data_IF_109397598580
#
_entry.id   IF_109397598580
#
_cell.length_a   1.000
_cell.length_b   1.000
_cell.length_c   1.000
_cell.angle_alpha   90.00
_cell.angle_beta   90.00
_cell.angle_gamma   90.00
#
_symmetry.space_group_name_H-M   'P 1'
#
loop_
_entity.id
_entity.type
_entity.pdbx_description
1 polymer ?
#
# COMPACT_ATOMS: atom_id res chain seq x y z
N UNK A 1 7.35 -24.83 -10.82
CA UNK A 1 8.56 -25.25 -9.63
C UNK A 1 8.91 -24.27 -8.59
N UNK A 2 9.60 -23.63 -7.91
CA UNK A 2 10.43 -22.52 -7.67
C UNK A 2 12.26 -23.07 -8.32
N UNK A 3 12.41 -21.56 -9.00
CA UNK A 3 13.56 -22.08 -9.92
C UNK A 3 14.98 -22.57 -8.64
N UNK A 4 15.96 -23.37 -8.45
CA UNK A 4 16.46 -23.77 -7.84
C UNK A 4 17.85 -23.27 -8.66
N UNK A 5 18.05 -22.12 -9.45
CA UNK A 5 19.44 -21.46 -9.83
C UNK A 5 19.73 -20.30 -8.59
N UNK A 6 20.39 -20.35 -8.29
CA UNK A 6 21.27 -19.36 -7.00
C UNK A 6 21.51 -17.76 -8.38
N UNK A 7 21.21 -16.98 -7.33
CA UNK A 7 21.11 -15.52 -7.90
C UNK A 7 22.18 -14.56 -6.93
N UNK A 8 23.04 -14.48 -7.59
CA UNK A 8 23.95 -13.56 -6.83
C UNK A 8 24.46 -12.28 -7.38
N UNK A 9 23.49 -11.26 -6.39
CA UNK A 9 23.67 -10.30 -6.68
C UNK A 9 25.25 -9.27 -5.91
N UNK A 10 26.26 -8.90 -7.01
CA UNK A 10 27.65 -8.52 -6.48
C UNK A 10 27.95 -7.41 -6.19
N UNK A 11 28.50 -6.89 -5.50
CA UNK A 11 29.45 -5.57 -5.13
C UNK A 11 28.62 -3.83 -5.12
N UNK A 12 27.25 -4.54 -5.13
CA UNK A 12 26.16 -3.02 -4.94
C UNK A 12 26.52 -2.75 -3.27
N UNK A 13 25.79 -1.18 -2.94
CA UNK A 13 25.97 -0.68 -1.87
C UNK A 13 23.72 -1.16 -1.34
N UNK A 14 24.39 -2.07 -0.26
CA UNK A 14 22.95 -2.78 0.64
C UNK A 14 22.21 -1.76 1.45
N UNK A 15 21.31 -1.47 1.61
CA UNK A 15 19.86 -1.24 2.09
C UNK A 15 19.21 -2.01 2.47
N UNK A 16 19.37 -2.44 3.73
CA UNK A 16 19.23 -4.02 4.22
C UNK A 16 17.61 -3.98 5.06
N UNK A 17 16.83 -2.74 5.12
CA UNK A 17 15.74 -2.03 5.41
C UNK A 17 15.26 -2.44 7.32
N UNK A 18 16.24 -2.36 7.60
CA UNK A 18 16.16 -2.15 9.50
C UNK A 18 16.74 -0.68 9.81
N UNK A 19 16.83 0.05 8.62
CA UNK A 19 17.29 1.46 9.42
C UNK A 19 18.61 2.02 9.40
N UNK A 20 19.57 0.74 9.34
CA UNK A 20 20.91 0.90 9.30
C UNK A 20 21.35 1.37 8.13
N UNK A 21 22.56 2.03 8.65
CA UNK A 21 23.39 2.72 7.09
C UNK A 21 23.52 1.85 6.64
N UNK A 22 23.58 2.49 4.90
CA UNK A 22 23.90 0.98 3.88
C UNK A 22 25.01 0.89 3.95
N UNK A 23 25.78 -0.44 3.42
CA UNK A 23 26.90 -0.94 3.55
C UNK A 23 27.54 -0.98 1.94
N UNK A 24 28.70 -0.55 1.77
CA UNK A 24 28.77 -0.51 0.12
C UNK A 24 29.54 -1.50 -0.06
N UNK A 25 29.78 -2.03 -1.10
CA UNK A 25 30.31 -3.13 -1.83
C UNK A 25 29.55 -4.76 -0.90
N UNK A 26 28.61 -4.61 -1.07
CA UNK A 26 27.81 -6.03 -0.50
C UNK A 26 27.00 -6.73 -1.02
N UNK A 27 27.64 -8.18 -1.17
CA UNK A 27 26.80 -9.19 -1.70
C UNK A 27 25.67 -9.74 -1.28
N UNK A 28 24.89 -9.88 -1.93
CA UNK A 28 23.39 -10.78 -1.96
C UNK A 28 23.40 -11.91 -2.60
N UNK A 29 22.98 -13.15 -1.87
CA UNK A 29 22.74 -14.33 -2.33
C UNK A 29 21.17 -14.95 -2.10
N UNK A 30 20.52 -15.15 -3.02
CA UNK A 30 19.20 -15.72 -2.74
C UNK A 30 18.60 -17.05 -4.07
N UNK A 31 17.90 -17.95 -3.47
CA UNK A 31 17.54 -19.13 -4.50
C UNK A 31 15.86 -19.24 -4.80
N UNK A 32 15.32 -19.27 -5.00
CA UNK A 32 13.35 -19.13 -4.80
C UNK A 32 13.62 -18.00 -4.21
N UNK A 33 12.70 -18.21 -3.64
CA UNK A 33 12.10 -17.19 -2.37
C UNK A 33 12.81 -16.97 -1.13
N UNK A 34 13.92 -17.04 -1.16
CA UNK A 34 14.77 -17.58 0.18
C UNK A 34 15.93 -16.57 -0.24
N UNK A 35 16.78 -15.65 0.69
CA UNK A 35 17.87 -14.79 1.14
C UNK A 35 18.48 -16.32 1.50
N UNK A 36 19.99 -16.37 1.05
CA UNK A 36 20.63 -17.56 1.39
C UNK A 36 22.09 -17.28 2.01
N UNK A 37 22.27 -15.83 1.97
CA UNK A 37 23.37 -14.92 2.77
C UNK A 37 23.77 -13.42 2.17
N UNK A 38 24.42 -12.58 2.96
CA UNK A 38 24.21 -11.33 3.02
C UNK A 38 26.07 -11.45 2.80
N UNK A 39 26.63 -10.56 2.55
CA UNK A 39 27.97 -9.68 2.98
C UNK A 39 28.91 -10.49 1.92
N UNK A 40 29.78 -11.57 3.18
CA UNK A 40 30.91 -12.52 3.31
C UNK A 40 29.85 -13.94 3.34
N UNK A 41 29.04 -13.84 3.68
CA UNK A 41 28.50 -14.96 3.74
C UNK A 41 28.11 -15.27 2.46
N UNK A 42 27.78 -14.65 1.87
CA UNK A 42 26.45 -14.64 0.42
C UNK A 42 27.94 -15.32 -0.74
N UNK A 43 29.30 -14.48 -0.54
CA UNK A 43 30.18 -14.82 -1.37
C UNK A 43 30.66 -16.22 -1.27
N UNK A 44 30.88 -16.59 0.05
CA UNK A 44 31.30 -17.94 0.35
C UNK A 44 30.63 -18.85 -0.26
N UNK A 45 29.09 -18.69 0.16
CA UNK A 45 28.26 -19.84 0.05
C UNK A 45 27.93 -19.68 -2.12
N UNK A 46 28.04 -18.69 -2.44
CA UNK A 46 27.99 -18.87 -3.78
C UNK A 46 29.12 -19.58 -4.70
N UNK A 47 30.62 -19.19 -4.09
CA UNK A 47 31.85 -20.20 -4.28
C UNK A 47 31.53 -21.08 -4.33
N UNK A 48 31.05 -21.96 -3.11
CA UNK A 48 31.09 -23.42 -2.65
C UNK A 48 30.01 -23.88 -3.40
N UNK A 49 28.83 -22.70 -3.78
CA UNK A 49 28.01 -24.10 -4.96
C UNK A 49 28.63 -23.64 -6.17
N UNK A 50 29.17 -22.69 -6.66
CA UNK A 50 29.86 -22.88 -8.13
C UNK A 50 30.98 -24.57 -8.08
N UNK A 51 31.20 -24.49 -7.28
CA UNK A 51 32.61 -25.03 -7.18
C UNK A 51 32.15 -26.71 -6.78
N UNK A 52 30.82 -26.88 -6.32
CA UNK A 52 29.78 -28.28 -6.36
C UNK A 52 28.95 -27.98 -7.73
N UNK A 53 29.00 -27.18 -9.04
CA UNK A 53 28.69 -27.19 -10.26
C UNK A 53 27.08 -27.23 -9.95
N UNK A 54 26.67 -26.26 -9.06
CA UNK A 54 25.70 -25.38 -9.20
C UNK A 54 25.09 -24.61 -9.89
N UNK A 55 24.05 -24.21 -10.63
CA UNK A 55 22.91 -23.41 -11.78
C UNK A 55 23.47 -21.95 -10.67
N UNK A 56 24.65 -21.17 -11.03
CA UNK A 56 24.82 -19.69 -10.05
C UNK A 56 24.95 -18.30 -11.61
N UNK A 57 23.88 -17.73 -11.45
CA UNK A 57 23.57 -16.48 -12.26
C UNK A 57 23.91 -15.29 -10.98
N UNK A 58 24.98 -14.24 -12.03
CA UNK A 58 25.64 -13.16 -11.11
C UNK A 58 25.35 -11.96 -12.22
N UNK A 59 24.96 -10.93 -11.15
CA UNK A 59 24.47 -9.81 -11.70
C UNK A 59 25.94 -8.83 -10.82
N UNK A 60 26.82 -8.28 -12.03
CA UNK A 60 27.70 -7.28 -11.33
C UNK A 60 26.62 -5.72 -11.02
N UNK A 61 26.14 -5.83 -9.76
CA UNK A 61 25.22 -4.67 -9.26
C UNK A 61 26.54 -3.26 -8.70
N UNK A 62 27.67 -3.30 -8.76
CA UNK A 62 28.49 -2.46 -8.52
C UNK A 62 27.81 -0.74 -8.85
N UNK A 63 28.52 -0.26 -8.02
CA UNK A 63 27.52 1.13 -8.32
C UNK A 63 26.12 1.31 -7.98
N UNK A 64 25.04 0.52 -7.58
CA UNK A 64 23.96 0.56 -7.72
C UNK A 64 23.58 -0.02 -6.08
N UNK A 65 21.89 0.44 -5.69
CA UNK A 65 21.83 0.33 -4.24
C UNK A 65 20.78 -1.18 -5.02
N UNK A 66 21.02 -1.94 -3.45
CA UNK A 66 20.61 -3.26 -3.67
C UNK A 66 19.31 -2.94 -2.25
N UNK A 67 17.94 -2.83 -2.20
CA UNK A 67 17.48 -2.94 -0.93
C UNK A 67 15.59 -3.78 -1.61
N UNK A 68 15.20 -4.26 -0.28
CA UNK A 68 14.00 -4.62 -0.09
C UNK A 68 12.81 -3.66 -1.01
N UNK A 69 12.35 -4.93 -2.02
CA UNK A 69 10.97 -4.50 -2.39
C UNK A 69 10.09 -3.47 -1.43
N UNK A 70 9.48 -2.63 -2.28
CA UNK A 70 8.22 -1.87 -1.45
C UNK A 70 7.15 -2.82 -1.03
N UNK A 71 6.69 -2.10 -0.05
CA UNK A 71 5.46 -2.65 0.51
C UNK A 71 4.23 -1.55 0.37
N UNK A 72 3.26 -1.57 -0.11
CA UNK A 72 2.14 -0.56 0.14
C UNK A 72 1.11 -1.00 0.79
N UNK A 73 0.90 -0.64 2.13
CA UNK A 73 0.29 -0.72 3.05
C UNK A 73 -1.14 -0.67 2.91
N UNK A 74 -1.75 0.24 1.95
CA UNK A 74 -3.34 1.20 1.88
C UNK A 74 -3.36 1.26 -0.39
N UNK A 75 -3.80 0.07 -0.89
CA UNK A 75 -4.04 0.23 -1.92
C UNK A 75 -5.32 -0.66 -2.47
N UNK A 76 -5.91 -0.33 -3.71
CA UNK A 76 -7.40 -0.31 -4.11
C UNK A 76 -7.36 -1.38 -5.25
N UNK A 77 -6.93 -2.32 -5.18
CA UNK A 77 -6.64 -2.92 -6.38
C UNK A 77 -7.99 -3.67 -7.36
N UNK A 78 -8.80 -3.63 -6.58
CA UNK A 78 -9.97 -3.92 -7.50
C UNK A 78 -10.81 -2.93 -7.79
N UNK A 79 -10.82 -1.68 -7.69
CA UNK A 79 -11.01 0.03 -7.94
C UNK A 79 -10.81 0.45 -9.64
N UNK A 80 -9.64 -0.47 -9.71
CA UNK A 80 -9.50 -0.08 -11.41
C UNK A 80 -9.20 0.89 -12.03
N UNK A 81 -8.89 2.17 -10.74
CA UNK A 81 -8.91 3.63 -11.54
C UNK A 81 -9.96 4.42 -12.07
N UNK A 82 -10.81 4.40 -11.36
CA UNK A 82 -12.00 4.82 -11.72
C UNK A 82 -12.02 6.41 -11.52
N UNK A 83 -12.77 7.29 -12.27
CA UNK A 83 -12.27 8.63 -12.09
C UNK A 83 -13.66 9.24 -11.78
N UNK A 84 -14.90 8.43 -11.11
CA UNK A 84 -15.99 8.75 -9.94
C UNK A 84 -16.04 7.88 -9.53
N UNK A 85 -17.22 8.12 -8.22
CA UNK A 85 -18.07 7.52 -7.33
C UNK A 85 -18.72 6.09 -8.09
N UNK A 86 -19.44 7.23 -9.35
CA UNK A 86 -20.65 6.31 -9.80
C UNK A 86 -20.18 5.15 -10.91
N UNK A 87 -18.92 5.37 -11.35
CA UNK A 87 -17.97 4.72 -11.81
C UNK A 87 -18.24 3.36 -11.27
N UNK A 88 -17.61 3.61 -10.01
CA UNK A 88 -17.06 2.42 -9.08
C UNK A 88 -17.78 1.67 -8.60
N UNK A 89 -19.05 2.22 -7.84
CA UNK A 89 -20.21 1.70 -7.51
C UNK A 89 -21.20 0.96 -8.30
N UNK A 90 -21.75 1.66 -9.18
CA UNK A 90 -23.06 1.57 -10.09
C UNK A 90 -22.65 0.74 -11.34
N UNK A 91 -21.52 1.10 -12.09
CA UNK A 91 -21.21 0.44 -13.49
C UNK A 91 -20.23 -0.82 -13.79
N UNK A 92 -19.63 -1.17 -11.92
CA UNK A 92 -18.80 -1.47 -12.55
C UNK A 92 -19.25 -3.35 -12.17
N UNK A 93 -19.22 -4.44 -12.81
CA UNK A 93 -19.22 -5.40 -12.57
C UNK A 93 -18.47 -6.38 -11.57
N UNK A 94 -19.11 -7.26 -10.99
CA UNK A 94 -17.51 -8.10 -10.39
C UNK A 94 -16.62 -8.76 -11.52
N UNK A 95 -17.35 -9.41 -11.88
CA UNK A 95 -16.42 -10.05 -13.11
C UNK A 95 -15.45 -9.20 -14.17
N UNK A 96 -15.95 -8.15 -14.48
CA UNK A 96 -15.27 -6.43 -14.87
C UNK A 96 -13.86 -6.42 -14.23
N UNK A 97 -14.37 -5.75 -12.91
CA UNK A 97 -13.19 -5.78 -11.70
C UNK A 97 -12.42 -6.65 -11.39
N UNK A 98 -12.78 -8.04 -11.77
CA UNK A 98 -11.94 -8.87 -11.37
C UNK A 98 -10.73 -8.74 -12.53
N UNK A 99 -11.25 -8.78 -13.98
CA UNK A 99 -10.25 -8.79 -15.39
C UNK A 99 -9.65 -7.20 -15.08
N UNK A 100 -10.10 -5.96 -14.43
CA UNK A 100 -9.26 -4.65 -14.68
C UNK A 100 -8.24 -4.78 -13.69
N UNK A 101 -8.37 -5.81 -12.30
CA UNK A 101 -7.67 -6.07 -10.79
C UNK A 101 -6.44 -7.27 -11.19
N UNK A 102 -6.81 -8.32 -12.24
CA UNK A 102 -5.50 -9.40 -13.11
C UNK A 102 -4.43 -8.42 -13.79
N UNK A 103 -5.55 -7.22 -14.77
CA UNK A 103 -4.87 -6.76 -15.61
C UNK A 103 -3.76 -5.34 -15.13
N UNK A 104 -4.06 -5.02 -13.57
CA UNK A 104 -3.56 -3.75 -13.07
C UNK A 104 -2.49 -4.44 -12.30
N UNK A 105 -2.35 -5.48 -11.46
CA UNK A 105 -1.89 -6.22 -10.52
C UNK A 105 -0.04 -6.11 -11.03
N UNK A 106 0.11 -6.83 -12.00
CA UNK A 106 1.53 -6.82 -12.60
C UNK A 106 2.31 -5.63 -12.56
N UNK A 107 1.95 -4.49 -12.66
CA UNK A 107 1.84 -2.58 -12.90
C UNK A 107 2.73 -2.67 -11.82
N UNK A 108 1.98 -2.94 -10.31
CA UNK A 108 3.05 -2.54 -8.97
C UNK A 108 4.32 -3.36 -8.87
N UNK A 109 4.58 -4.57 -9.28
CA UNK A 109 5.98 -5.01 -9.53
C UNK A 109 6.53 -4.46 -10.42
N UNK A 110 6.06 -3.90 -11.66
CA UNK A 110 6.90 -2.97 -12.28
C UNK A 110 7.59 -1.72 -11.90
N UNK A 111 7.15 -1.06 -10.54
CA UNK A 111 6.77 0.05 -10.18
C UNK A 111 8.14 -0.39 -8.70
N UNK A 112 8.12 -1.58 -8.46
CA UNK A 112 8.85 -2.14 -7.50
C UNK A 112 8.51 -2.36 -6.35
N UNK A 113 7.49 -2.37 -5.91
CA UNK A 113 6.11 -2.80 -5.10
C UNK A 113 5.93 -4.39 -5.31
N UNK A 114 6.83 -5.01 -4.16
CA UNK A 114 6.60 -6.18 -4.02
C UNK A 114 5.87 -7.53 -3.07
N UNK A 115 5.33 -5.83 -2.07
CA UNK A 115 4.26 -6.30 -1.52
C UNK A 115 2.89 -5.58 -1.07
N UNK A 116 1.23 -5.73 -1.10
CA UNK A 116 0.57 -5.01 -0.61
C UNK A 116 -0.11 -5.72 -0.11
N UNK A 117 -1.34 -4.37 0.75
CA UNK A 117 -2.22 -4.84 1.16
C UNK A 117 -3.69 -4.30 0.11
N UNK A 118 -4.48 -5.07 -0.11
CA UNK A 118 -5.76 -4.51 -0.57
C UNK A 118 -6.82 -4.11 0.53
N UNK A 119 -6.19 -2.51 0.93
CA UNK A 119 -7.49 -2.17 1.66
C UNK A 119 -9.08 -2.80 2.06
N UNK A 120 -9.63 -1.99 0.97
CA UNK A 120 -11.03 -2.88 0.65
C UNK A 120 -11.45 -3.25 -0.41
N UNK A 121 -12.02 -4.19 -0.93
CA UNK A 121 -12.48 -4.73 -2.12
C UNK A 121 -13.58 -4.24 -2.57
N UNK A 122 -13.93 -4.01 -4.69
CA UNK A 122 -15.13 -4.45 -4.43
C UNK A 122 -15.69 -5.84 -4.44
N UNK A 123 -16.99 -6.02 -4.17
CA UNK A 123 -17.02 -7.37 -3.60
C UNK A 123 -16.88 -8.06 -2.64
N UNK A 124 -16.39 -9.06 -2.97
CA UNK A 124 -15.13 -10.00 -2.63
C UNK A 124 -14.23 -10.55 -3.21
N UNK A 125 -13.62 -9.56 -4.23
CA UNK A 125 -12.66 -10.20 -5.06
C UNK A 125 -11.52 -10.42 -4.69
N UNK A 126 -10.61 -9.61 -3.57
CA UNK A 126 -9.10 -9.35 -2.93
C UNK A 126 -9.02 -10.94 -2.59
N UNK A 127 -9.26 -11.77 -1.51
CA UNK A 127 -8.95 -13.00 -1.60
C UNK A 127 -8.97 -14.22 -2.74
N UNK A 128 -9.75 -14.05 -3.90
CA UNK A 128 -9.85 -14.68 -4.89
C UNK A 128 -8.26 -14.16 -6.11
N UNK A 129 -8.31 -12.71 -6.10
CA UNK A 129 -6.84 -12.39 -6.96
C UNK A 129 -5.64 -12.92 -5.85
N UNK A 130 -5.73 -12.74 -4.61
CA UNK A 130 -4.91 -13.07 -3.53
C UNK A 130 -4.33 -14.73 -4.02
N UNK A 131 -5.54 -15.11 -4.34
CA UNK A 131 -4.75 -16.56 -4.16
C UNK A 131 -4.66 -17.20 -5.55
N UNK A 132 -5.35 -16.44 -6.74
CA UNK A 132 -4.66 -16.49 -8.14
C UNK A 132 -3.09 -15.90 -8.27
N UNK A 133 -2.76 -15.19 -7.54
CA UNK A 133 -1.79 -15.04 -7.54
C UNK A 133 -0.31 -15.57 -6.89
N UNK A 134 -0.81 -16.68 -5.74
CA UNK A 134 -0.26 -17.11 -4.86
C UNK A 134 -0.19 -19.09 -5.84
N UNK A 135 -1.02 -18.45 -6.73
CA UNK A 135 -1.25 -19.93 -7.45
C UNK A 135 -0.65 -19.81 -9.03
N UNK A 136 0.09 -18.72 -9.38
CA UNK A 136 0.61 -18.14 -9.90
C UNK A 136 0.11 -18.38 -11.41
N UNK A 137 -1.54 -18.04 -11.19
CA UNK A 137 -2.18 -17.91 -12.38
C UNK A 137 -2.36 -16.07 -12.97
N UNK A 138 -1.76 -15.52 -11.75
CA UNK A 138 -1.69 -14.01 -12.73
C UNK A 138 -0.42 -13.76 -11.91
N UNK A 139 0.40 -12.87 -12.71
CA UNK A 139 1.51 -12.12 -11.60
C UNK A 139 0.90 -11.15 -11.00
N UNK A 140 2.12 -11.02 -9.87
CA UNK A 140 1.70 -10.30 -9.13
C UNK A 140 2.18 -9.89 -8.06
N UNK A 141 2.41 -9.38 -6.80
CA UNK A 141 3.44 -8.91 -5.58
C UNK A 141 2.48 -9.89 -4.26
N UNK A 142 2.91 -10.26 -3.18
CA UNK A 142 2.54 -10.20 -2.09
C UNK A 142 1.12 -9.65 -1.59
N UNK A 143 0.16 -10.12 -1.49
CA UNK A 143 -1.22 -9.49 -1.21
C UNK A 143 -1.56 -9.92 -0.20
N UNK A 144 -2.13 -8.67 1.00
CA UNK A 144 -3.11 -9.35 1.85
C UNK A 144 -4.55 -8.11 1.50
N UNK A 145 -6.04 -8.87 2.04
CA UNK A 145 -6.84 -8.56 1.59
C UNK A 145 -7.91 -8.08 2.84
N UNK A 146 -8.68 -6.72 2.85
CA UNK A 146 -9.84 -6.53 3.61
C UNK A 146 -10.86 -6.75 3.48
N UNK A 147 -11.13 -7.15 2.44
CA UNK A 147 -12.54 -7.68 2.13
C UNK A 147 -13.42 -6.62 1.92
N UNK A 148 -14.81 -6.39 1.72
CA UNK A 148 -15.45 -5.33 1.65
C UNK A 148 -15.78 -4.54 3.13
N UNK A 149 -15.32 -3.28 3.24
CA UNK A 149 -15.46 -2.82 4.21
C UNK A 149 -16.91 -2.56 4.77
N UNK A 150 -16.89 -2.67 5.97
CA UNK A 150 -18.19 -2.93 7.15
C UNK A 150 -18.34 -0.93 7.17
N UNK A 151 -19.52 -0.58 7.01
CA UNK A 151 -19.92 0.95 6.98
C UNK A 151 -21.24 0.72 8.07
N UNK A 152 -21.75 1.72 8.50
CA UNK A 152 -23.04 2.36 9.02
C UNK A 152 -23.53 3.21 8.04
N UNK A 153 -25.03 3.13 8.58
CA UNK A 153 -25.90 3.58 7.76
C UNK A 153 -25.57 5.41 7.16
N UNK A 154 -24.77 6.12 8.24
CA UNK A 154 -24.57 7.09 7.90
C UNK A 154 -22.99 7.45 7.52
N UNK A 155 -22.17 6.09 6.92
CA UNK A 155 -20.54 6.57 7.32
C UNK A 155 -20.18 5.64 5.95
N UNK A 156 -19.03 5.65 5.84
CA UNK A 156 -17.55 5.39 4.87
C UNK A 156 -17.75 6.51 3.75
N UNK A 157 -16.55 6.44 3.26
CA UNK A 157 -16.45 7.42 2.17
C UNK A 157 -17.60 7.20 0.72
N UNK A 158 -18.31 8.18 0.65
CA UNK A 158 -19.24 8.16 -0.39
C UNK A 158 -20.55 7.32 -0.16
N UNK A 159 -20.50 6.97 1.77
CA UNK A 159 -21.84 5.83 2.05
C UNK A 159 -23.09 5.88 2.05
N UNK A 160 -23.82 7.57 1.54
CA UNK A 160 -24.47 7.79 0.88
C UNK A 160 -25.35 7.24 0.00
N UNK A 161 -24.35 7.03 -1.01
CA UNK A 161 -24.76 6.23 -2.40
C UNK A 161 -24.60 4.42 -2.18
N UNK A 162 -24.47 3.60 -1.12
CA UNK A 162 -24.55 2.40 -0.57
C UNK A 162 -25.68 2.14 0.43
N UNK A 163 -26.58 1.10 -0.37
CA UNK A 163 -27.55 0.64 0.07
C UNK A 163 -28.18 0.72 1.51
N UNK A 164 -28.65 0.50 2.32
CA UNK A 164 -28.72 -0.20 3.47
C UNK A 164 -28.60 -1.83 3.49
N UNK A 165 -28.86 -2.41 2.71
CA UNK A 165 -29.56 -3.69 2.67
C UNK A 165 -28.64 -4.21 1.02
N UNK A 166 -27.59 -5.06 0.90
CA UNK A 166 -26.85 -6.36 0.52
C UNK A 166 -26.05 -5.61 0.16
N UNK A 167 -24.99 -5.82 -1.19
CA UNK A 167 -23.73 -5.35 -1.38
C UNK A 167 -23.40 -4.41 -2.82
N UNK A 168 -23.17 -3.51 -2.61
CA UNK A 168 -22.55 -2.79 -3.22
C UNK A 168 -21.37 -1.93 -3.27
N UNK A 169 -20.72 -2.06 -4.53
CA UNK A 169 -19.40 -1.65 -4.49
C UNK A 169 -17.76 -2.48 -3.62
N UNK A 170 -17.57 -1.80 -2.63
CA UNK A 170 -16.66 -1.97 -1.65
C UNK A 170 -16.98 -2.12 -0.28
N UNK A 171 -18.33 -2.14 -0.25
CA UNK A 171 -18.69 -1.55 1.44
C UNK A 171 -20.31 -2.81 1.74
N UNK A 172 -20.04 -3.39 3.36
CA UNK A 172 -21.38 -3.87 3.55
C UNK A 172 -21.89 -2.61 4.49
N UNK A 173 -23.14 -2.27 4.31
CA UNK A 173 -23.63 -1.16 5.70
C UNK A 173 -24.14 -2.78 6.99
N UNK A 174 -23.71 -2.10 8.12
CA UNK A 174 -24.37 -3.04 9.38
C UNK A 174 -25.06 -2.09 9.94
N UNK A 175 -26.10 -2.52 10.50
CA UNK A 175 -27.52 -2.05 11.19
C UNK A 175 -27.45 -2.31 13.05
N UNK A 176 -26.46 -3.60 13.18
CA UNK A 176 -26.52 -3.42 14.60
C UNK A 176 -25.49 -4.65 14.93
N UNK A 177 -25.37 -5.06 15.86
CA UNK A 177 -23.93 -5.70 17.09
C UNK A 177 -23.93 -7.04 16.25
N UNK A 178 -25.37 -7.55 16.55
CA UNK A 178 -25.52 -9.06 15.79
C UNK A 178 -24.98 -9.10 14.20
N UNK A 179 -25.13 -8.34 13.76
CA UNK A 179 -25.29 -7.76 12.01
C UNK A 179 -23.58 -7.91 12.11
N UNK A 180 -22.77 -6.95 12.75
CA UNK A 180 -21.35 -6.55 12.71
C UNK A 180 -20.61 -8.21 12.86
N UNK A 181 -21.29 -8.76 14.02
CA UNK A 181 -20.72 -9.98 14.34
C UNK A 181 -20.33 -11.03 13.50
N UNK A 182 -21.73 -11.36 12.90
CA UNK A 182 -22.27 -12.03 11.93
C UNK A 182 -21.30 -11.70 10.53
N UNK A 183 -21.34 -10.37 9.74
CA UNK A 183 -20.49 -10.52 8.63
C UNK A 183 -19.15 -10.27 8.80
N UNK A 184 -18.57 -10.01 10.39
CA UNK A 184 -17.26 -10.11 10.12
C UNK A 184 -16.84 -11.51 10.12
N UNK A 185 -17.60 -12.55 10.84
CA UNK A 185 -17.05 -13.99 10.52
C UNK A 185 -17.48 -14.52 9.11
N UNK A 186 -18.04 -13.70 8.55
CA UNK A 186 -18.39 -14.16 6.98
C UNK A 186 -17.24 -13.81 6.26
N UNK A 187 -16.97 -12.96 6.04
CA UNK A 187 -15.35 -12.27 5.76
C UNK A 187 -14.26 -13.13 6.13
N UNK A 188 -14.50 -13.32 7.63
CA UNK A 188 -12.71 -14.36 7.93
C UNK A 188 -13.28 -15.48 6.86
N UNK A 189 -14.71 -16.59 7.02
CA UNK A 189 -14.85 -17.42 6.33
C UNK A 189 -14.56 -17.53 5.13
N UNK A 190 -14.26 -16.30 4.39
CA UNK A 190 -14.54 -16.35 2.91
C UNK A 190 -12.84 -15.59 2.70
N UNK A 191 -12.12 -15.44 3.41
CA UNK A 191 -10.79 -15.54 3.25
C UNK A 191 -10.23 -14.06 3.27
N UNK A 192 -10.81 -13.19 4.19
CA UNK A 192 -10.04 -12.03 4.58
C UNK A 192 -8.81 -12.23 5.43
N UNK A 193 -7.65 -11.42 5.45
CA UNK A 193 -6.70 -11.41 5.89
C UNK A 193 -6.82 -10.30 7.50
N UNK A 194 -7.73 -9.33 6.64
CA UNK A 194 -8.06 -7.63 7.70
C UNK A 194 -9.78 -7.78 7.70
N UNK A 195 -9.73 -7.28 8.42
CA UNK A 195 -11.25 -6.63 8.85
C UNK A 195 -11.72 -5.26 8.39
N UNK A 196 -11.91 -5.00 7.48
CA UNK A 196 -11.97 -3.11 7.46
C UNK A 196 -13.11 -2.49 7.68
N UNK A 197 -12.69 -1.67 8.37
CA UNK A 197 -13.93 -0.64 8.94
C UNK A 197 -13.73 0.52 8.25
N UNK A 198 -14.73 1.41 7.75
CA UNK A 198 -14.70 2.74 8.08
C UNK A 198 -15.42 3.78 9.25
N UNK A 199 -14.41 4.05 10.06
CA UNK A 199 -14.69 4.61 11.05
C UNK A 199 -15.78 5.78 10.83
N UNK A 200 -15.32 6.84 10.08
CA UNK A 200 -15.41 8.06 9.63
C UNK A 200 -16.12 8.26 8.31
N UNK A 201 -16.93 8.93 8.04
CA UNK A 201 -17.35 9.31 6.20
C UNK A 201 -18.16 10.49 6.49
N UNK A 202 -18.59 10.22 5.02
CA UNK A 202 -19.57 11.35 4.63
C UNK A 202 -18.88 12.76 4.00
N UNK A 203 -19.13 14.15 4.28
CA UNK A 203 -18.08 14.97 3.82
C UNK A 203 -17.14 15.12 4.40
N UNK A 204 -15.83 15.71 4.26
CA UNK A 204 -14.61 16.12 4.86
C UNK A 204 -15.14 17.86 5.22
N UNK A 205 -14.66 18.51 6.34
CA UNK A 205 -14.67 19.56 6.45
C UNK A 205 -13.31 20.09 7.17
N UNK A 206 -13.05 21.13 7.73
CA UNK A 206 -11.63 21.65 7.97
C UNK A 206 -11.15 20.91 9.62
N UNK A 207 -12.47 20.14 10.09
CA UNK A 207 -11.50 19.40 11.21
C UNK A 207 -11.39 17.57 11.09
N UNK A 208 -11.86 17.22 9.81
CA UNK A 208 -11.90 16.12 9.15
C UNK A 208 -13.59 15.18 8.69
N UNK A 209 -13.40 14.26 9.11
CA UNK A 209 -14.43 13.81 8.82
C UNK A 209 -15.75 13.22 10.02
N UNK A 210 -16.96 13.12 10.23
CA UNK A 210 -17.76 12.44 11.59
C UNK A 210 -17.84 11.16 11.73
N UNK A 211 -17.52 11.05 12.56
CA UNK A 211 -17.42 9.61 13.21
C UNK A 211 -18.82 9.05 13.21
N UNK A 212 -18.96 8.39 13.24
CA UNK A 212 -20.27 7.23 12.81
C UNK A 212 -20.12 6.02 13.41
N UNK A 213 -19.28 5.38 14.41
CA UNK A 213 -19.04 4.44 14.89
C UNK A 213 -19.31 4.61 16.40
N UNK A 214 -20.00 3.86 17.55
CA UNK A 214 -19.26 4.01 18.89
C UNK A 214 -18.26 3.14 19.08
N UNK A 215 -17.73 3.28 20.65
CA UNK A 215 -16.41 2.33 20.68
C UNK A 215 -17.29 0.57 21.29
N UNK A 216 -18.71 0.95 21.75
CA UNK A 216 -19.10 -0.58 21.82
C UNK A 216 -19.21 -1.29 20.61
N UNK A 217 -19.71 -0.53 19.33
CA UNK A 217 -19.81 -1.31 17.94
C UNK A 217 -18.26 -1.86 17.29
N UNK A 218 -17.50 -0.56 17.30
CA UNK A 218 -16.16 -0.98 17.20
C UNK A 218 -15.39 -2.50 17.76
N UNK A 219 -15.76 -2.48 19.05
CA UNK A 219 -15.34 -3.18 20.22
C UNK A 219 -16.07 -4.76 19.25
N UNK A 220 -17.37 -4.64 19.20
CA UNK A 220 -17.93 -6.35 18.45
C UNK A 220 -17.07 -6.13 17.23
N UNK A 221 -16.60 -5.37 16.19
CA UNK A 221 -15.85 -6.15 15.62
C UNK A 221 -14.64 -6.75 16.14
N UNK A 222 -14.11 -6.02 16.88
CA UNK A 222 -12.18 -6.19 16.90
C UNK A 222 -12.41 -7.35 17.66
N UNK A 223 -12.73 -7.54 18.51
CA UNK A 223 -13.08 -8.75 19.60
C UNK A 223 -13.64 -9.97 18.96
N UNK A 224 -14.83 -9.79 17.91
CA UNK A 224 -15.11 -11.07 17.15
C UNK A 224 -13.47 -11.43 16.37
N UNK A 225 -12.79 -9.88 15.51
CA UNK A 225 -12.04 -10.60 14.79
C UNK A 225 -10.63 -11.39 15.18
N UNK A 226 -10.99 -10.61 16.53
CA UNK A 226 -9.02 -11.09 17.09
C UNK A 226 -9.62 -12.35 17.43
N UNK A 227 -10.56 -12.85 18.10
CA UNK A 227 -10.81 -14.42 18.57
C UNK A 227 -10.75 -15.32 17.44
N UNK A 228 -10.74 -14.45 16.26
CA UNK A 228 -10.34 -15.48 15.27
C UNK A 228 -9.00 -15.65 14.44
N UNK A 229 -8.26 -14.94 15.14
CA UNK A 229 -6.53 -14.30 14.92
C UNK A 229 -6.59 -13.37 13.43
N UNK A 230 -7.78 -12.51 13.30
CA UNK A 230 -7.79 -11.50 12.21
C UNK A 230 -8.19 -10.57 12.45
N UNK A 231 -6.90 -9.43 12.30
CA UNK A 231 -6.72 -8.11 12.62
C UNK A 231 -7.41 -7.18 12.26
N UNK A 232 -7.30 -6.18 12.39
CA UNK A 232 -8.41 -5.31 12.19
C UNK A 232 -8.10 -3.77 11.69
N UNK A 233 -7.90 -3.14 10.32
CA UNK A 233 -7.94 -2.03 10.02
C UNK A 233 -8.65 -1.06 10.03
N UNK A 234 -8.99 0.07 9.85
CA UNK A 234 -9.94 1.28 10.11
C UNK A 234 -9.65 2.59 9.19
N UNK A 235 -10.08 3.07 8.39
CA UNK A 235 -10.16 4.34 7.83
C UNK A 235 -10.54 4.88 8.66
N UNK A 236 -9.67 6.49 9.07
CA UNK A 236 -9.83 7.22 10.43
C UNK A 236 -9.95 8.61 9.52
N UNK A 237 -10.11 9.64 9.65
CA UNK A 237 -10.30 10.96 9.33
C UNK A 237 -10.96 12.13 10.43
N UNK A 238 -10.52 11.56 11.59
CA UNK A 238 -10.86 12.82 12.39
C UNK A 238 -9.74 12.30 13.55
N UNK A 239 -9.35 13.50 14.66
CA UNK A 239 -9.22 12.90 15.95
C UNK A 239 -9.86 11.79 16.63
N UNK A 240 -11.35 11.97 17.23
CA UNK A 240 -12.02 11.38 17.73
C UNK A 240 -11.92 9.80 16.95
N UNK A 241 -12.22 9.94 16.02
CA UNK A 241 -12.42 8.64 15.54
C UNK A 241 -11.03 7.97 15.37
N UNK A 242 -9.84 8.36 15.10
CA UNK A 242 -8.58 7.74 15.41
C UNK A 242 -8.69 7.17 17.16
N UNK A 243 -8.84 7.75 17.92
CA UNK A 243 -8.89 7.82 19.02
C UNK A 243 -9.86 6.28 19.76
N UNK A 244 -10.98 6.26 19.23
CA UNK A 244 -12.20 5.43 19.25
C UNK A 244 -11.60 4.19 18.53
N UNK A 245 -10.65 3.96 17.53
CA UNK A 245 -10.73 2.88 16.88
C UNK A 245 -9.04 2.43 17.70
N UNK A 246 -8.08 3.19 18.02
CA UNK A 246 -7.24 2.40 18.99
C UNK A 246 -7.86 2.10 20.18
N UNK A 247 -8.98 2.91 20.89
CA UNK A 247 -9.78 2.40 22.08
C UNK A 247 -10.17 0.93 22.15
N UNK A 248 -10.77 0.82 20.63
CA UNK A 248 -11.42 -0.55 20.35
C UNK A 248 -10.89 -1.66 20.19
N UNK A 249 -9.34 -1.49 20.08
CA UNK A 249 -8.23 -2.33 19.73
C UNK A 249 -8.08 -2.52 18.29
N UNK A 250 -8.26 -1.78 17.63
CA UNK A 250 -7.60 -1.83 15.42
C UNK A 250 -6.45 -1.83 15.74
N UNK A 251 -5.66 -2.24 15.29
CA UNK A 251 -4.54 -3.02 14.94
C UNK A 251 -3.85 -2.04 13.48
N UNK A 252 -3.95 -1.52 13.01
CA UNK A 252 -4.06 -0.57 11.27
C UNK A 252 -5.22 0.64 11.59
N UNK A 253 -4.68 1.63 11.67
CA UNK A 253 -5.46 2.82 11.55
C UNK A 253 -4.87 3.65 10.40
N UNK A 254 -5.43 3.53 9.28
CA UNK A 254 -5.36 4.52 8.24
C UNK A 254 -5.86 6.30 7.74
N UNK A 255 -4.91 6.85 7.91
CA UNK A 255 -5.16 8.03 7.75
C UNK A 255 -4.76 9.22 8.99
N UNK A 256 -5.30 7.91 10.19
CA UNK A 256 -5.00 9.06 11.60
C UNK A 256 -5.25 10.69 11.33
N UNK A 257 -6.11 11.36 10.17
CA UNK A 257 -5.98 12.89 10.13
C UNK A 257 -6.36 13.44 11.29
N UNK A 258 -5.83 14.77 11.56
CA UNK A 258 -5.74 15.51 12.27
C UNK A 258 -5.91 15.07 14.22
N UNK A 259 -5.32 13.95 13.99
CA UNK A 259 -4.81 13.48 15.09
C UNK A 259 -4.44 14.89 16.17
N UNK A 260 -4.73 14.42 17.77
CA UNK A 260 -4.77 15.31 18.83
C UNK A 260 -4.00 14.22 19.74
N UNK A 261 -3.31 15.32 21.25
CA UNK A 261 -2.87 14.41 21.96
C UNK A 261 -3.36 13.15 22.57
N UNK A 262 -4.91 13.51 22.63
CA UNK A 262 -5.58 12.08 23.02
C UNK A 262 -5.61 11.13 22.29
N UNK A 263 -5.53 11.71 20.83
CA UNK A 263 -5.92 10.21 20.04
C UNK A 263 -4.39 9.98 19.72
N UNK A 264 -3.09 10.74 20.27
CA UNK A 264 -1.69 9.52 19.95
C UNK A 264 -1.77 8.77 21.24
N UNK A 265 -2.03 9.61 22.59
CA UNK A 265 -2.13 8.58 23.80
C UNK A 265 -2.57 7.04 23.79
N UNK A 266 -4.04 7.11 23.05
CA UNK A 266 -5.01 6.14 22.48
C UNK A 266 -4.41 5.36 21.53
N UNK A 267 -3.57 5.45 20.58
CA UNK A 267 -2.78 4.93 19.82
C UNK A 267 -1.53 4.57 20.60
N UNK A 268 -0.79 4.82 20.82
CA UNK A 268 0.24 4.69 21.74
C UNK A 268 -0.10 3.09 23.05
N UNK A 269 -1.11 3.93 23.34
CA UNK A 269 -1.51 2.61 24.32
C UNK A 269 -1.91 1.08 23.91
N UNK A 270 -2.83 1.44 22.62
CA UNK A 270 -3.63 0.31 22.28
C UNK A 270 -2.70 -0.12 21.30
N UNK A 271 -1.24 0.44 20.89
CA UNK A 271 -0.05 -0.29 20.10
C UNK A 271 -0.45 -0.70 18.50
N UNK A 272 -1.63 0.46 18.20
CA UNK A 272 -1.76 0.16 16.76
C UNK A 272 -0.66 0.90 16.04
N UNK A 273 -0.32 0.56 14.50
CA UNK A 273 0.20 1.14 13.78
C UNK A 273 -0.50 2.11 12.90
N UNK A 274 -0.11 2.88 12.33
CA UNK A 274 -0.51 4.34 11.24
C UNK A 274 -0.24 4.08 9.53
N UNK A 275 -0.58 4.09 9.38
CA UNK A 275 -0.36 4.85 7.67
C UNK A 275 -1.22 6.20 6.97
N UNK A 276 -0.38 7.03 6.87
CA UNK A 276 -1.17 8.64 7.09
C UNK A 276 -1.71 8.71 5.25
N UNK A 277 -1.40 8.00 4.55
CA UNK A 277 -1.93 7.79 3.32
C UNK A 277 -2.25 9.40 2.50
N UNK A 278 -0.67 10.02 2.55
CA UNK A 278 -1.02 11.69 2.21
C UNK A 278 -1.00 11.59 0.39
N UNK A 279 -0.51 10.20 -0.35
CA UNK A 279 -0.71 10.55 -2.16
C UNK A 279 -1.56 11.31 -2.62
N UNK A 280 -2.73 10.78 -2.38
CA UNK A 280 -3.98 10.71 -2.87
C UNK A 280 -3.80 12.57 -2.94
N UNK A 281 -4.32 12.86 -1.20
CA UNK A 281 -4.68 14.06 -1.06
C UNK A 281 -3.63 15.19 -2.02
N UNK A 282 -2.11 14.93 -1.66
CA UNK A 282 -0.84 15.35 -2.69
C UNK A 282 -1.19 15.60 -4.11
N UNK A 283 -1.48 14.97 -4.31
CA UNK A 283 -1.49 14.46 -6.08
C UNK A 283 -2.61 15.18 -6.45
N UNK A 284 -3.62 15.53 -5.89
CA UNK A 284 -4.97 16.10 -5.98
C UNK A 284 -4.44 18.06 -5.61
N UNK A 285 -3.98 18.15 -4.90
CA UNK A 285 -3.01 19.41 -4.67
C UNK A 285 -2.17 20.16 -5.68
N UNK A 286 -1.59 19.07 -5.86
CA UNK A 286 0.15 19.21 -6.26
C UNK A 286 -0.49 19.60 -8.06
N UNK A 287 -1.30 18.31 -8.45
CA UNK A 287 -0.96 18.27 -10.07
C UNK A 287 -2.93 17.50 -10.23
N UNK A 288 -3.51 18.22 -9.32
CA UNK A 288 -5.09 17.55 -9.87
C UNK A 288 -5.80 18.73 -11.33
N UNK A 289 -5.28 20.04 -10.96
CA UNK A 289 -5.60 20.77 -12.16
C UNK A 289 -4.98 20.36 -13.62
N UNK A 290 -3.90 19.68 -13.48
CA UNK A 290 -3.57 18.91 -15.05
C UNK A 290 -3.83 17.68 -16.03
N UNK A 291 -5.23 17.32 -14.74
CA UNK A 291 -6.18 16.15 -15.42
C UNK A 291 -7.26 16.40 -15.31
N UNK A 292 -7.53 18.16 -15.09
CA UNK A 292 -9.12 18.60 -14.93
C UNK A 292 -10.21 17.62 -13.75
N UNK A 293 -9.00 18.04 -12.41
CA UNK A 293 -9.69 17.46 -11.26
C UNK A 293 -10.03 19.22 -10.46
N UNK A 294 -11.52 18.87 -9.81
CA UNK A 294 -11.60 20.04 -9.45
C UNK A 294 -11.27 20.67 -8.34
N UNK A 295 -10.53 22.24 -8.33
CA UNK A 295 -10.00 22.73 -7.30
C UNK A 295 -9.97 23.48 -6.20
N UNK A 296 -11.50 22.80 -5.50
CA UNK A 296 -12.70 23.20 -4.43
C UNK A 296 -11.74 23.00 -3.07
N UNK A 297 -11.31 21.72 -3.17
CA UNK A 297 -10.51 21.21 -2.09
C UNK A 297 -9.02 21.00 -1.56
N UNK A 298 -8.83 21.67 -2.48
CA UNK A 298 -7.28 21.82 -2.75
C UNK A 298 -6.47 22.19 -1.56
N UNK A 299 -7.13 23.53 -0.56
CA UNK A 299 -6.58 24.09 0.73
C UNK A 299 -7.02 23.17 1.86
N UNK A 300 -8.09 22.60 1.75
CA UNK A 300 -8.45 21.57 2.79
C UNK A 300 -7.68 20.56 2.69
N UNK A 301 -7.68 20.30 1.41
CA UNK A 301 -6.21 18.79 1.95
C UNK A 301 -5.27 19.01 1.67
N UNK A 302 -4.68 20.42 1.84
CA UNK A 302 -2.89 21.08 2.27
C UNK A 302 -3.25 20.94 3.62
N UNK A 303 -4.16 21.67 4.13
CA UNK A 303 -4.46 21.79 5.66
C UNK A 303 -4.38 20.33 6.72
N UNK A 304 -5.54 19.53 6.06
CA UNK A 304 -5.16 18.11 6.61
C UNK A 304 -3.70 17.53 6.52
N UNK A 305 -3.39 17.86 5.63
CA UNK A 305 -1.62 16.76 5.00
C UNK A 305 -0.34 17.76 6.41
N UNK A 306 -0.82 18.81 6.67
CA UNK A 306 -0.01 19.55 7.42
C UNK A 306 -0.39 19.29 8.64
N UNK A 307 -2.23 19.73 8.95
CA UNK A 307 -1.81 18.85 10.63
C UNK A 307 -1.93 17.81 11.10
N UNK A 308 -1.42 16.93 9.92
CA UNK A 308 -1.56 15.01 10.59
C UNK A 308 -0.23 15.10 10.49
N UNK A 309 0.53 15.88 9.70
CA UNK A 309 1.72 15.26 9.46
C UNK A 309 3.06 15.67 11.15
N UNK A 310 2.69 16.78 11.22
CA UNK A 310 3.32 17.21 12.93
C UNK A 310 2.64 15.90 13.71
N UNK A 311 1.66 15.26 14.18
CA UNK A 311 1.47 14.29 15.19
C UNK A 311 1.87 13.14 14.42
N UNK A 312 1.85 12.59 12.97
CA UNK A 312 2.62 11.46 12.82
C UNK A 312 4.01 11.63 13.05
N UNK A 313 4.80 13.02 13.18
CA UNK A 313 5.94 12.91 13.94
C UNK A 313 6.39 12.15 15.34
N UNK A 314 5.37 12.65 15.90
CA UNK A 314 5.40 12.58 16.98
C UNK A 314 4.91 11.02 17.71
N UNK A 315 4.14 10.80 16.62
CA UNK A 315 4.11 9.15 16.75
C UNK A 315 5.14 8.39 16.65
N UNK A 316 5.78 8.58 15.49
CA UNK A 316 7.17 7.88 15.15
C UNK A 316 7.69 8.25 16.59
N UNK A 317 8.38 8.97 16.93
CA UNK A 317 8.96 9.59 18.29
C UNK A 317 8.55 8.64 19.72
N UNK A 318 7.61 8.64 19.47
CA UNK A 318 6.69 7.56 20.72
C UNK A 318 7.13 5.66 20.39
N UNK A 319 7.55 5.85 19.25
CA UNK A 319 7.59 4.41 18.64
C UNK A 319 6.56 4.02 17.74
N UNK A 320 5.29 4.64 17.43
CA UNK A 320 4.94 3.95 16.64
C UNK A 320 4.85 3.82 15.55
N UNK A 321 4.93 2.39 15.07
CA UNK A 321 4.54 2.12 13.76
C UNK A 321 4.18 2.77 12.45
N UNK A 322 5.11 3.57 11.92
CA UNK A 322 4.78 4.10 10.70
C UNK A 322 5.00 2.93 9.40
N UNK A 323 3.85 2.84 8.53
CA UNK A 323 3.72 2.13 7.42
C UNK A 323 3.37 3.44 6.27
N UNK A 324 4.19 2.89 4.81
CA UNK A 324 3.50 3.84 3.84
C UNK A 324 2.24 3.39 3.11
N UNK A 325 1.24 4.27 3.24
CA UNK A 325 0.42 3.11 1.80
C UNK A 325 -0.11 4.71 1.15
N UNK A 326 -0.44 4.26 -0.52
CA UNK A 326 -0.33 4.89 -1.24
C UNK A 326 -1.85 5.48 -1.79
N UNK A 327 -3.11 4.65 -0.94
CA UNK A 327 -3.87 4.86 -2.09
C UNK A 327 -4.30 4.79 -3.43
N UNK A 328 -3.21 4.13 -4.18
CA UNK A 328 -3.13 3.57 -5.28
C UNK A 328 -4.26 2.82 -5.64
N UNK A 329 -5.83 2.91 -7.13
CA UNK A 329 -6.39 2.28 -7.41
C UNK A 329 -7.45 3.12 -7.89
N UNK A 330 -7.12 4.75 -8.14
CA UNK A 330 -8.31 5.98 -8.37
C UNK A 330 -7.27 6.81 -9.72
N UNK A 331 -8.45 7.48 -10.24
CA UNK A 331 -7.39 8.25 -11.54
C UNK A 331 -6.68 8.91 -10.78
N UNK A 332 -6.15 9.54 -9.79
CA UNK A 332 -5.27 10.10 -9.17
C UNK A 332 -4.01 9.69 -8.57
N UNK A 333 -4.36 8.70 -8.18
CA UNK A 333 -3.57 7.62 -7.82
C UNK A 333 -3.26 6.29 -9.07
N UNK A 334 -2.99 6.23 -9.93
CA UNK A 334 -3.09 5.40 -10.95
C UNK A 334 -1.93 3.98 -10.71
N UNK A 335 -2.05 2.70 -10.78
CA UNK A 335 -1.50 1.85 -10.28
C UNK A 335 -0.06 1.90 -10.94
N UNK A 336 0.88 1.73 -10.04
CA UNK A 336 2.63 1.73 -10.69
C UNK A 336 3.08 2.77 -11.02
N UNK A 337 2.52 4.33 -10.42
CA UNK A 337 3.21 5.43 -11.01
C UNK A 337 3.30 6.39 -9.54
N UNK A 338 2.35 6.10 -8.14
CA UNK A 338 2.53 6.63 -6.90
C UNK A 338 3.15 6.51 -6.14
N UNK A 339 3.04 4.29 -6.24
CA UNK A 339 3.30 4.07 -4.32
C UNK A 339 4.82 4.49 -3.82
N UNK A 340 5.77 4.77 -4.31
CA UNK A 340 6.73 5.84 -3.65
C UNK A 340 6.84 7.19 -3.51
N UNK A 341 5.31 7.71 -4.33
CA UNK A 341 5.38 9.59 -3.58
C UNK A 341 5.15 9.33 -2.01
N UNK A 342 4.83 8.59 -1.37
CA UNK A 342 4.33 8.50 -0.10
C UNK A 342 5.28 8.41 1.33
N UNK A 343 6.93 7.88 0.40
CA UNK A 343 8.27 8.14 1.04
C UNK A 343 8.46 9.53 0.94
N UNK A 344 8.30 10.60 -0.44
CA UNK A 344 8.78 11.64 -0.58
C UNK A 344 8.32 12.62 0.33
N UNK A 345 6.84 12.02 0.68
CA UNK A 345 5.92 12.82 1.51
C UNK A 345 6.10 12.37 2.97
N UNK A 346 6.49 11.29 3.31
CA UNK A 346 7.41 11.24 4.78
C UNK A 346 8.54 12.06 5.11
N UNK A 347 9.48 12.08 3.95
CA UNK A 347 10.67 12.88 4.36
C UNK A 347 10.02 14.90 4.34
N UNK A 348 9.59 14.91 3.18
CA UNK A 348 9.09 16.12 2.85
C UNK A 348 7.95 16.82 3.96
N UNK A 349 7.26 15.78 4.40
CA UNK A 349 5.96 16.66 5.23
C UNK A 349 6.04 16.12 6.94
N UNK A 350 6.04 14.79 6.95
CA UNK A 350 6.57 14.36 8.44
C UNK A 350 7.81 14.76 9.01
N UNK A 351 8.79 14.72 8.49
CA UNK A 351 10.31 15.29 8.95
C UNK A 351 11.05 13.81 9.37
N UNK A 352 11.26 12.75 8.48
CA UNK A 352 11.37 11.34 8.56
C UNK A 352 12.62 11.91 7.67
N UNK A 353 13.56 10.86 8.20
CA UNK A 353 15.27 10.33 7.42
C UNK A 353 14.44 9.73 5.94
N UNK A 354 15.46 9.95 4.97
CA UNK A 354 15.26 8.72 4.04
C UNK A 354 14.87 7.24 4.42
N UNK A 355 16.66 7.26 5.04
CA UNK A 355 16.26 5.34 5.45
C UNK A 355 14.68 5.17 6.41
N UNK A 356 14.43 6.07 7.49
CA UNK A 356 13.43 5.56 7.88
C UNK A 356 11.96 5.77 7.39
N UNK A 357 12.12 6.79 6.33
CA UNK A 357 10.74 6.35 5.20
C UNK A 357 10.97 4.97 4.38
N UNK A 358 12.10 4.50 3.73
CA UNK A 358 12.66 3.42 3.63
C UNK A 358 11.79 2.27 4.33
N UNK A 359 12.37 1.98 5.59
CA UNK A 359 11.98 1.32 6.46
C UNK A 359 10.29 1.30 7.04
N UNK A 360 9.52 2.45 6.81
CA UNK A 360 8.02 2.24 6.43
C UNK A 360 7.59 1.59 5.52
N UNK A 361 8.03 2.03 4.12
CA UNK A 361 7.87 1.15 2.67
C UNK A 361 8.23 -0.14 2.48
N UNK A 362 9.36 -0.78 3.69
CA UNK A 362 9.71 -2.01 3.63
C UNK A 362 9.40 -2.98 5.22
N UNK A 363 10.34 -3.31 6.04
CA UNK A 363 10.22 -3.81 7.05
C UNK A 363 8.88 -3.61 7.57
N UNK A 364 8.24 -2.68 8.05
CA UNK A 364 7.42 -2.38 8.45
C UNK A 364 5.92 -2.72 7.80
N UNK A 365 6.05 -2.61 6.76
CA UNK A 365 4.97 -3.55 5.51
C UNK A 365 4.70 -4.88 6.08
N UNK A 366 5.55 -5.56 6.54
CA UNK A 366 5.25 -7.05 6.74
C UNK A 366 3.75 -7.20 8.24
N UNK A 367 3.85 -6.11 8.29
CA UNK A 367 2.60 -6.22 9.13
C UNK A 367 0.99 -6.03 8.10
N UNK A 368 0.98 -5.53 7.39
CA UNK A 368 -0.18 -4.88 6.11
C UNK A 368 0.28 -6.65 5.70
N UNK A 369 0.88 -7.08 5.03
CA UNK A 369 0.63 -8.42 4.55
C UNK A 369 0.74 -9.34 5.84
N UNK A 370 0.50 -9.50 7.09
CA UNK A 370 0.34 -10.45 8.13
C UNK A 370 1.78 -11.32 8.25
N UNK A 371 2.48 -10.82 7.94
CA UNK A 371 3.78 -11.46 8.10
C UNK A 371 4.64 -11.48 9.24
N UNK A 372 5.28 -12.44 9.92
CA UNK A 372 6.17 -12.21 10.49
C UNK A 372 7.64 -11.01 10.43
N UNK A 373 7.77 -10.06 11.01
CA UNK A 373 8.72 -9.25 11.24
C UNK A 373 10.10 -9.92 10.96
N UNK A 374 10.59 -9.14 9.67
CA UNK A 374 12.13 -9.89 9.34
C UNK A 374 11.67 -10.72 8.49
N UNK A 375 10.44 -11.28 8.19
CA UNK A 375 10.30 -12.06 7.16
C UNK A 375 10.50 -11.87 5.79
N UNK A 376 9.97 -10.53 5.56
CA UNK A 376 10.03 -9.84 4.48
C UNK A 376 10.12 -8.30 4.17
N UNK A 377 10.59 -7.88 3.34
CA UNK A 377 10.73 -5.94 3.64
C UNK A 377 12.28 -6.16 3.85
N UNK A 378 12.72 -6.74 4.52
CA UNK A 378 14.71 -7.10 4.72
C UNK A 378 15.37 -7.71 4.32
N UNK A 379 16.58 -7.35 3.61
CA UNK A 379 17.65 -8.21 3.14
C UNK A 379 18.45 -8.98 4.06
N UNK A 380 18.03 -10.15 4.82
CA UNK A 380 18.43 -10.79 5.69
C UNK A 380 18.44 -12.29 5.30
N UNK A 381 19.25 -13.23 5.92
CA UNK A 381 19.73 -14.61 5.46
C UNK A 381 18.23 -15.03 6.19
N UNK A 382 17.25 -15.70 5.48
CA UNK A 382 15.86 -16.46 5.83
C UNK A 382 14.90 -15.89 5.35
N UNK A 383 15.03 -14.42 5.18
CA UNK A 383 14.17 -13.30 4.58
C UNK A 383 13.55 -14.09 3.27
N UNK A 384 12.51 -13.53 2.89
CA UNK A 384 12.29 -13.70 1.64
C UNK A 384 13.07 -12.81 0.56
N UNK A 385 13.04 -13.56 -0.87
CA UNK A 385 13.54 -12.81 -1.88
C UNK A 385 12.66 -11.96 -2.43
N UNK A 386 12.74 -10.40 -1.87
CA UNK A 386 11.65 -10.15 -2.55
C UNK A 386 12.87 -8.23 -2.66
N UNK A 387 13.36 -8.05 -3.82
CA UNK A 387 14.85 -7.29 -3.96
C UNK A 387 14.44 -6.39 -5.27
N UNK A 388 14.91 -5.30 -4.86
CA UNK A 388 15.43 -3.92 -6.00
C UNK A 388 16.48 -3.89 -6.51
N UNK A 389 16.96 -3.84 -7.02
CA UNK A 389 18.77 -3.14 -7.80
C UNK A 389 18.09 -1.59 -8.31
N UNK A 390 18.48 -0.18 -7.88
CA UNK A 390 18.36 0.94 -8.15
C UNK A 390 19.49 1.47 -8.49
N UNK A 391 19.47 2.21 -10.26
CA UNK A 391 20.32 3.00 -10.12
C UNK A 391 20.22 4.49 -9.94
N UNK A 392 20.99 4.31 -8.50
CA UNK A 392 20.60 5.64 -7.90
C UNK A 392 20.41 5.24 -6.33
N UNK A 393 20.64 6.44 -5.76
CA UNK A 393 20.66 6.09 -4.11
C UNK A 393 19.49 6.92 -3.32
N UNK A 394 18.61 5.75 -2.88
CA UNK A 394 17.50 6.22 -1.59
C UNK A 394 17.89 6.92 -1.14
N UNK A 395 19.30 6.58 -0.09
CA UNK A 395 19.62 6.97 0.97
C UNK A 395 19.26 8.58 1.08
N UNK A 396 20.11 8.58 -0.17
CA UNK A 396 20.03 10.39 -0.07
C UNK A 396 18.61 11.03 -0.40
N UNK A 397 18.00 10.44 -1.94
CA UNK A 397 16.98 10.78 -2.03
C UNK A 397 15.84 9.74 -2.35
N UNK A 398 14.88 9.60 -1.63
CA UNK A 398 13.85 8.63 -1.73
C UNK A 398 13.13 8.42 -2.98
N UNK A 399 13.22 10.23 -3.86
CA UNK A 399 12.44 10.25 -5.01
C UNK A 399 12.73 9.30 -6.16
N UNK A 400 13.92 9.11 -6.20
CA UNK A 400 14.63 8.75 -6.97
C UNK A 400 13.46 6.51 -7.46
N UNK A 401 13.03 6.02 -6.11
CA UNK A 401 12.18 5.16 -6.46
C UNK A 401 10.74 5.04 -7.09
N UNK A 402 10.16 6.90 -7.19
CA UNK A 402 9.41 7.04 -8.60
C UNK A 402 9.33 6.93 -9.92
N UNK A 403 10.73 7.03 -10.40
CA UNK A 403 10.65 6.89 -11.38
C UNK A 403 11.39 5.41 -11.66
N UNK A 404 10.28 4.66 -12.58
CA UNK A 404 10.76 3.01 -12.99
C UNK A 404 12.09 3.18 -14.16
N UNK A 405 13.03 3.92 -14.90
CA UNK A 405 14.09 3.92 -15.36
C UNK A 405 15.08 4.15 -14.45
N UNK A 406 14.86 3.64 -12.90
CA UNK A 406 15.68 3.94 -12.06
C UNK A 406 16.09 2.03 -11.52
N UNK A 407 14.93 1.56 -12.02
CA UNK A 407 14.97 -0.01 -11.37
C UNK A 407 15.64 -0.54 -12.47
N UNK A 408 17.08 -0.98 -12.53
CA UNK A 408 17.47 -1.64 -12.69
C UNK A 408 17.31 -3.48 -13.06
N UNK A 409 16.83 -3.95 -11.40
CA UNK A 409 16.02 -5.58 -11.48
C UNK A 409 15.01 -4.89 -10.50
N UNK A 410 13.98 -5.79 -10.48
CA UNK A 410 13.12 -5.97 -9.59
C UNK A 410 13.09 -7.61 -9.15
N UNK A 411 13.01 -8.31 -8.35
CA UNK A 411 12.71 -9.86 -8.08
C UNK A 411 11.95 -9.51 -6.95
N UNK A 412 10.48 -10.45 -7.39
CA UNK A 412 9.42 -11.37 -6.29
C UNK A 412 9.60 -12.34 -6.30
N UNK A 413 9.56 -12.82 -4.90
CA UNK A 413 9.81 -14.36 -4.40
C UNK A 413 11.13 -14.60 -5.35
N UNK A 414 12.41 -13.95 -5.45
CA UNK A 414 13.10 -14.55 -5.85
C UNK A 414 13.32 -14.55 -7.94
N UNK A 415 12.35 -14.27 -8.10
CA UNK A 415 12.06 -14.30 -9.72
C UNK A 415 12.34 -12.72 -10.27
N UNK A 416 13.31 -13.14 -11.22
CA UNK A 416 12.96 -11.73 -12.12
C UNK A 416 11.68 -11.09 -12.59
N UNK A 417 11.51 -9.77 -12.52
CA UNK A 417 10.00 -8.82 -13.31
C UNK A 417 11.10 -8.83 -14.30
N UNK A 418 9.68 -8.68 -15.43
CA UNK A 418 10.29 -8.43 -16.86
C UNK A 418 9.98 -7.07 -16.77
N UNK A 419 10.92 -6.18 -17.04
CA UNK A 419 10.75 -4.15 -16.64
C UNK A 419 10.87 -4.23 -18.14
N UNK A 420 11.84 -4.95 -19.18
CA UNK A 420 11.43 -4.58 -20.73
C UNK A 420 10.40 -4.19 -21.63
N UNK A 421 8.99 -5.20 -20.94
CA UNK A 421 8.10 -5.50 -21.42
C UNK A 421 6.99 -4.33 -21.26
N UNK A 422 6.25 -3.84 -22.59
CA UNK A 422 5.50 -2.47 -22.48
C UNK A 422 4.46 -2.21 -21.30
N UNK A 423 4.72 -1.10 -21.22
CA UNK A 423 3.51 -0.92 -19.81
C UNK A 423 1.82 -1.16 -20.38
N UNK A 424 1.34 -1.90 -19.37
CA UNK A 424 0.22 -2.23 -19.43
C UNK A 424 -0.78 -1.20 -20.20
N UNK A 425 -0.99 -1.39 -21.04
CA UNK A 425 -2.88 0.18 -21.36
C UNK A 425 -3.91 -0.54 -21.66
N UNK A 426 -4.86 -0.21 -21.76
CA UNK A 426 -6.34 -0.52 -22.05
C UNK A 426 -7.12 0.98 -22.57
N UNK A 427 -8.33 0.41 -23.48
CA UNK A 427 -8.97 1.82 -23.76
C UNK A 427 -10.18 1.49 -22.64
N UNK A 428 -10.47 2.86 -22.39
CA UNK A 428 -12.32 2.80 -21.49
C UNK A 428 -13.13 1.73 -21.50
N UNK A 429 -13.77 1.20 -21.01
CA UNK A 429 -14.78 0.20 -21.24
C UNK A 429 -16.04 0.90 -21.19
N UNK A 430 -16.82 0.44 -21.67
CA UNK A 430 -18.73 1.00 -21.93
C UNK A 430 -18.62 1.16 -20.53
N UNK A 431 -19.53 2.74 -20.56
CA UNK A 431 -19.77 3.25 -19.01
C UNK A 431 -19.07 4.00 -17.67
N UNK A 432 -17.70 3.48 -18.44
CA UNK A 432 -16.54 4.31 -17.65
C UNK A 432 -16.71 5.84 -17.92
N UNK A 433 -16.26 7.09 -17.12
CA UNK A 433 -15.88 8.08 -16.84
C UNK A 433 -17.75 8.87 -16.98
N UNK A 434 -17.74 7.89 -16.02
CA UNK A 434 -19.56 8.71 -15.68
C UNK A 434 -18.99 9.69 -14.18
N UNK A 435 -19.61 10.90 -14.40
CA UNK A 435 -19.20 12.30 -12.92
C UNK A 435 -17.92 11.72 -12.44
N UNK A 436 -16.76 12.72 -13.23
CA UNK A 436 -15.45 12.71 -13.04
C UNK A 436 -14.99 13.22 -12.00
N UNK A 437 -13.88 12.28 -11.04
CA UNK A 437 -12.91 13.51 -10.19
C UNK A 437 -11.86 14.09 -10.84
N UNK A 438 -11.63 13.43 -12.52
CA UNK A 438 -10.50 14.01 -13.50
C UNK A 438 -11.08 13.72 -14.84
N UNK A 439 -10.44 14.18 -15.83
CA UNK A 439 -10.70 14.02 -16.86
C UNK A 439 -9.90 12.67 -17.57
N UNK A 440 -8.59 12.76 -16.85
CA UNK A 440 -7.50 11.63 -17.58
C UNK A 440 -7.34 11.27 -15.61
N UNK A 441 -6.22 9.97 -16.38
CA UNK A 441 -5.27 9.47 -15.11
C UNK A 441 -4.12 10.35 -15.49
N UNK A 442 -4.11 10.51 -13.60
CA UNK A 442 -2.79 11.43 -13.53
C UNK A 442 -1.11 10.54 -13.24
N UNK A 443 -0.76 10.32 -14.55
CA UNK A 443 0.57 9.61 -14.98
C UNK A 443 1.67 10.62 -13.97
N UNK A 444 2.49 9.77 -13.58
CA UNK A 444 3.69 10.70 -13.02
C UNK A 444 4.24 11.78 -13.97
N UNK A 445 4.44 10.85 -15.28
CA UNK A 445 5.50 11.75 -16.54
C UNK A 445 4.03 13.01 -16.78
N UNK A 446 2.44 12.80 -16.97
CA UNK A 446 2.25 14.05 -17.15
C UNK A 446 1.85 14.96 -15.69
N UNK A 447 2.16 14.57 -14.64
CA UNK A 447 2.39 15.34 -13.63
C UNK A 447 3.52 16.09 -13.49
N UNK A 448 4.82 15.44 -14.27
CA UNK A 448 6.33 15.98 -14.33
C UNK A 448 6.18 16.98 -15.71
N UNK A 449 5.36 16.86 -16.59
CA UNK A 449 5.22 17.72 -17.60
C UNK A 449 5.20 18.83 -17.77
N UNK A 450 5.83 20.07 -18.07
CA UNK A 450 6.15 21.33 -18.05
C UNK A 450 4.90 21.87 -18.49
N UNK A 451 4.40 22.91 -18.08
CA UNK A 451 3.12 23.42 -18.75
C UNK A 451 4.13 24.50 -20.22
N UNK A 452 4.46 23.89 -21.34
CA UNK A 452 4.80 24.05 -22.76
C UNK A 452 3.22 24.47 -23.17
N UNK A 453 3.01 25.92 -23.18
CA UNK A 453 1.85 26.75 -23.72
C UNK A 453 1.14 25.56 -24.36
N UNK A 454 0.00 25.14 -24.20
CA UNK A 454 -1.39 25.32 -25.78
C UNK A 454 -2.10 25.84 -24.45
N UNK A 455 -2.29 26.98 -24.45
CA UNK A 455 -3.79 27.89 -25.12
C UNK A 455 -4.37 27.13 -26.01
N UNK A 456 -5.28 26.45 -26.52
CA UNK A 456 -6.57 26.23 -26.93
C UNK A 456 -8.08 26.32 -25.86
#
# INVERSE_FOLDING_TARGET
MPSTELVLLQGGTLIDGSGAPPEPNTDLLFSGDCILGVGAEATQAAEAASAQGSALRTHDVSGRTVMPGLIDAHCHITFGEPSSNDELFFHRQPSTAMLLAAFNVPKLLRAGVTGFLDADCIFDLGPALRDGINAGIVEGPRMASGMNALLTSAGGTAGRLIPDSGTLGYAQVVGNRDEMVRLTRQQIKYGADWIKIHVTGSLPNQTGEATVWSLDELRAVTETAHALNTPVLAHCRSAHSTRLAAQAGVDLILHGSFMDEPALEAVVEGGAALAPTFTFLANLADYGSKVGAGTTQVDLFRGEIQATAAMMLRAHQAGVRLLCGSESGFSLTPYGHWHARELELFVSQIGLSPLEAITCATRNGALALRMQEGSVGVLAKGAAADVLVVNANPAVDVSVLGNRANLDYVFSRGVSVDLTAPWPTRVALPGEQVGRWSEQLLTRDRAEANDSGTTK
#
